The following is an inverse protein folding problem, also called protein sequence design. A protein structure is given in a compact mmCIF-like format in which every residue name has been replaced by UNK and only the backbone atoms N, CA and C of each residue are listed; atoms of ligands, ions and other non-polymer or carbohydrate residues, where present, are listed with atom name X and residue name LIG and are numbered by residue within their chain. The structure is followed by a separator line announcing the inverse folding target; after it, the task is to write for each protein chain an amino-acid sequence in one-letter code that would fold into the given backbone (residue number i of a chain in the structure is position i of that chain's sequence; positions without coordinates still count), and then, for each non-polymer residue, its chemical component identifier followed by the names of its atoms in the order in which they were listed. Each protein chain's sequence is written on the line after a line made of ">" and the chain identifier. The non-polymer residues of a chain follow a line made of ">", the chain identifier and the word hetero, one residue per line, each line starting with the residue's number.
data_IF_797889534858
#
_entry.id   IF_797889534858
#
_cell.length_a   1.000
_cell.length_b   1.000
_cell.length_c   1.000
_cell.angle_alpha   90.00
_cell.angle_beta   90.00
_cell.angle_gamma   90.00
#
_symmetry.space_group_name_H-M   'P 1'
#
loop_
_entity.id
_entity.type
_entity.pdbx_description
1 polymer ?
#
# COMPACT_ATOMS: atom_id res chain seq x y z
N UNK A 1 -2.53 0.51 -14.44
CA UNK A 1 -1.82 0.20 -13.24
C UNK A 1 -0.56 0.75 -13.10
N UNK A 2 0.25 -0.41 -13.51
CA UNK A 2 1.36 -0.70 -13.46
C UNK A 2 2.48 0.55 -14.69
N UNK A 3 1.95 1.18 -15.91
CA UNK A 3 2.78 2.01 -16.40
C UNK A 3 2.36 3.32 -14.95
N UNK A 4 1.46 3.62 -14.54
CA UNK A 4 1.34 5.01 -13.66
C UNK A 4 2.82 4.55 -12.51
N UNK A 5 2.73 3.26 -12.28
CA UNK A 5 3.62 2.81 -10.79
C UNK A 5 4.40 2.96 -11.05
N UNK A 6 4.92 2.65 -12.37
CA UNK A 6 6.74 2.72 -13.08
C UNK A 6 6.81 4.01 -13.19
N UNK A 7 6.00 5.16 -13.72
CA UNK A 7 6.60 6.46 -14.03
C UNK A 7 6.31 7.25 -12.53
N UNK A 8 5.60 6.85 -11.69
CA UNK A 8 5.84 7.15 -10.21
C UNK A 8 7.00 7.13 -9.72
N UNK A 9 7.42 5.56 -9.47
CA UNK A 9 8.67 5.31 -8.94
C UNK A 9 9.89 5.57 -9.54
N UNK A 10 9.49 5.35 -10.93
CA UNK A 10 10.83 6.28 -11.67
C UNK A 10 10.97 7.82 -11.30
N UNK A 11 9.85 8.45 -11.32
CA UNK A 11 10.01 9.94 -10.92
C UNK A 11 10.64 9.78 -9.42
N UNK A 12 10.33 9.67 -7.97
CA UNK A 12 10.90 9.44 -6.77
C UNK A 12 12.33 8.57 -6.68
N UNK A 13 12.57 8.30 -7.81
CA UNK A 13 13.81 7.77 -8.12
C UNK A 13 15.42 8.45 -8.26
N UNK A 14 14.83 9.69 -9.27
CA UNK A 14 15.80 10.77 -10.15
C UNK A 14 15.98 11.67 -9.17
N UNK A 15 17.02 12.10 -8.74
CA UNK A 15 17.85 13.02 -8.31
C UNK A 15 17.50 14.57 -9.17
N UNK A 16 17.49 14.82 -10.15
CA UNK A 16 17.46 15.28 -11.05
C UNK A 16 16.82 16.84 -11.38
N UNK A 17 15.43 16.36 -11.18
CA UNK A 17 14.02 17.39 -11.00
C UNK A 17 14.73 18.55 -10.80
N UNK A 18 15.36 19.15 -9.86
CA UNK A 18 15.74 20.59 -9.32
C UNK A 18 16.76 20.94 -10.53
N UNK A 19 17.01 20.86 -11.81
CA UNK A 19 17.39 21.08 -12.68
C UNK A 19 16.58 21.53 -14.02
N UNK A 20 15.32 20.59 -14.01
CA UNK A 20 14.16 20.77 -14.71
C UNK A 20 13.28 21.75 -14.38
N UNK A 21 13.12 21.71 -12.99
CA UNK A 21 12.37 22.86 -12.52
C UNK A 21 13.00 23.49 -11.29
N UNK A 22 14.14 24.71 -11.87
CA UNK A 22 15.05 25.14 -11.07
C UNK A 22 13.94 26.31 -10.02
N UNK A 23 12.93 26.69 -10.14
CA UNK A 23 12.29 27.59 -9.18
C UNK A 23 11.50 26.92 -8.12
N UNK A 24 12.18 25.59 -7.87
CA UNK A 24 11.65 24.92 -6.79
C UNK A 24 12.28 24.77 -5.34
N UNK A 25 14.22 25.23 -6.07
CA UNK A 25 15.13 25.62 -4.91
C UNK A 25 14.65 26.61 -4.41
N UNK A 26 15.03 27.30 -3.05
CA UNK A 26 14.47 28.13 -2.03
C UNK A 26 15.19 28.23 -1.10
N UNK A 27 16.06 28.89 -0.16
CA UNK A 27 16.78 28.81 1.13
C UNK A 27 15.90 28.14 1.76
N UNK A 28 14.66 27.91 2.89
CA UNK A 28 14.12 26.43 3.25
C UNK A 28 13.53 25.29 2.53
N UNK A 29 14.16 25.09 1.30
CA UNK A 29 14.28 23.70 0.48
C UNK A 29 14.96 22.93 -0.19
N UNK A 30 15.81 22.23 0.73
CA UNK A 30 17.75 21.51 -0.52
C UNK A 30 16.97 20.77 -1.37
N UNK A 31 18.03 20.09 -2.17
CA UNK A 31 17.28 19.55 -3.53
C UNK A 31 16.88 18.16 -3.32
N UNK A 32 16.42 17.58 -2.28
CA UNK A 32 15.54 16.54 -2.05
C UNK A 32 14.64 16.83 -1.83
N UNK A 33 14.25 17.73 -0.93
CA UNK A 33 12.69 18.60 -0.77
C UNK A 33 12.24 19.09 -2.27
N UNK A 34 13.27 19.60 -2.86
CA UNK A 34 12.58 20.46 -4.51
C UNK A 34 12.64 19.55 -5.37
N UNK A 35 13.10 17.92 -5.73
CA UNK A 35 13.12 17.08 -5.83
C UNK A 35 11.46 16.69 -5.99
N UNK A 36 11.00 16.11 -4.43
CA UNK A 36 9.35 15.88 -4.03
C UNK A 36 8.75 16.89 -4.57
N UNK A 37 9.12 18.16 -4.39
CA UNK A 37 8.20 19.24 -5.02
C UNK A 37 7.74 19.56 -6.31
N UNK A 38 8.93 19.23 -7.58
CA UNK A 38 9.17 18.64 -8.78
C UNK A 38 7.94 17.71 -9.00
N UNK A 39 7.93 16.66 -8.05
CA UNK A 39 7.29 15.44 -8.74
C UNK A 39 5.58 15.55 -7.80
N UNK A 40 5.51 16.52 -6.68
CA UNK A 40 4.29 16.95 -6.44
C UNK A 40 3.38 17.73 -7.84
N UNK A 41 4.54 18.55 -8.31
CA UNK A 41 3.68 19.35 -9.62
C UNK A 41 3.64 18.54 -10.95
N UNK A 42 4.21 17.47 -11.03
CA UNK A 42 3.97 16.78 -11.93
C UNK A 42 3.16 15.72 -12.21
N UNK A 43 2.18 15.77 -10.88
CA UNK A 43 1.20 14.85 -10.34
C UNK A 43 0.15 15.35 -10.83
N UNK A 44 0.03 16.95 -10.18
CA UNK A 44 -1.14 17.82 -10.46
C UNK A 44 -0.96 17.47 -12.29
N UNK A 45 -0.37 18.26 -12.54
CA UNK A 45 0.00 18.01 -14.16
C UNK A 45 -0.92 16.43 -14.86
N UNK A 46 -0.18 15.90 -14.44
CA UNK A 46 -0.76 14.41 -15.38
C UNK A 46 -2.71 14.22 -14.18
N UNK A 47 -2.33 14.62 -13.08
CA UNK A 47 -4.12 14.31 -12.29
C UNK A 47 -5.40 15.56 -13.60
N UNK A 48 -4.78 16.12 -13.65
CA UNK A 48 -5.34 17.27 -14.52
C UNK A 48 -5.76 16.70 -15.75
N UNK A 49 -4.85 16.23 -16.97
CA UNK A 49 -4.59 15.93 -18.16
C UNK A 49 -5.68 14.49 -17.96
N UNK A 50 -5.69 13.36 -16.91
CA UNK A 50 -6.13 12.47 -17.06
C UNK A 50 -8.17 12.71 -16.18
N UNK A 51 -7.72 13.83 -15.20
CA UNK A 51 -9.52 13.82 -15.18
C UNK A 51 -9.77 14.74 -16.69
N UNK A 52 -9.41 15.72 -17.22
CA UNK A 52 -9.67 15.99 -18.61
C UNK A 52 -10.37 15.10 -19.09
N UNK A 53 -9.44 14.04 -19.77
CA UNK A 53 -9.48 13.12 -21.01
C UNK A 53 -11.01 12.26 -20.25
N UNK A 54 -10.72 11.68 -18.88
CA UNK A 54 -11.92 10.93 -18.13
C UNK A 54 -13.32 11.83 -18.33
N UNK A 55 -13.47 13.11 -18.15
CA UNK A 55 -14.76 13.50 -17.93
C UNK A 55 -14.94 13.94 -19.50
N UNK A 56 -13.84 14.25 -20.36
CA UNK A 56 -14.31 14.29 -21.92
C UNK A 56 -15.17 13.06 -22.97
N UNK A 57 -14.44 11.74 -22.12
CA UNK A 57 -14.57 10.37 -22.74
C UNK A 57 -15.96 9.73 -22.58
N UNK A 58 -16.36 10.49 -21.09
CA UNK A 58 -17.23 10.17 -20.04
C UNK A 58 -18.72 10.37 -21.21
N UNK A 59 -19.66 9.69 -21.23
CA UNK A 59 -20.95 9.87 -22.25
C UNK A 59 -21.70 9.76 -21.43
N UNK A 60 -22.29 10.57 -21.01
CA UNK A 60 -23.34 11.27 -19.73
C UNK A 60 -24.79 10.68 -20.63
N UNK A 61 -25.70 10.15 -20.14
CA UNK A 61 -27.01 9.76 -20.62
C UNK A 61 -27.66 11.22 -20.08
N UNK A 62 -28.73 12.03 -21.16
CA UNK A 62 -29.47 13.30 -20.95
C UNK A 62 -29.88 12.89 -19.65
N UNK A 63 -29.88 13.38 -18.68
CA UNK A 63 -30.88 13.59 -17.50
C UNK A 63 -32.37 14.09 -18.39
N UNK A 64 -33.25 12.97 -18.64
CA UNK A 64 -34.59 13.52 -18.70
C UNK A 64 -35.11 14.00 -17.31
N UNK A 65 -35.39 15.03 -17.16
CA UNK A 65 -36.15 16.00 -16.46
C UNK A 65 -37.89 15.13 -16.93
N UNK A 66 -38.39 14.84 -15.89
CA UNK A 66 -39.47 14.49 -16.48
C UNK A 66 -40.45 16.09 -16.15
N UNK A 67 -40.78 16.92 -16.88
CA UNK A 67 -41.76 17.82 -17.66
C UNK A 67 -43.37 16.81 -17.66
N UNK A 68 -43.45 16.73 -16.07
CA UNK A 68 -44.97 16.21 -16.46
C UNK A 68 -46.17 15.76 -15.22
N UNK A 69 -45.40 15.73 -14.30
CA UNK A 69 -47.11 15.61 -13.55
C UNK A 69 -47.34 16.53 -12.73
N UNK A 70 -47.27 17.56 -12.21
CA UNK A 70 -48.16 18.27 -10.90
C UNK A 70 -49.06 17.61 -10.63
N UNK A 71 -49.61 17.24 -9.49
CA UNK A 71 -50.97 16.73 -9.00
C UNK A 71 -50.52 15.00 -8.60
N UNK A 72 -49.58 15.18 -7.29
CA UNK A 72 -50.00 14.47 -5.81
C UNK A 72 -49.31 15.15 -4.75
N UNK A 73 -49.64 15.53 -4.10
CA UNK A 73 -49.49 15.94 -2.53
C UNK A 73 -48.31 14.88 -1.83
N UNK A 74 -47.74 14.21 -1.74
CA UNK A 74 -46.90 14.35 -0.33
C UNK A 74 -45.65 14.22 -0.12
N UNK A 75 -45.33 15.14 0.89
CA UNK A 75 -43.32 15.50 1.25
C UNK A 75 -42.57 14.18 1.12
N UNK A 76 -42.00 14.14 0.07
CA UNK A 76 -40.41 13.27 0.08
C UNK A 76 -38.95 14.35 1.35
N UNK A 77 -38.24 14.39 2.07
CA UNK A 77 -37.63 14.72 2.78
C UNK A 77 -36.52 13.92 2.28
N UNK A 78 -35.29 14.34 1.38
CA UNK A 78 -33.96 13.32 1.51
C UNK A 78 -33.90 12.15 0.50
N UNK A 79 -33.67 12.35 -0.78
CA UNK A 79 -33.52 11.05 -2.05
C UNK A 79 -32.26 11.02 -2.19
N UNK A 80 -31.06 11.43 -1.53
CA UNK A 80 -30.03 11.32 -1.55
C UNK A 80 -29.31 10.17 -0.31
N UNK A 81 -29.69 10.30 1.10
CA UNK A 81 -29.34 9.53 1.97
C UNK A 81 -29.96 8.16 1.59
N UNK A 82 -31.48 8.08 1.77
CA UNK A 82 -32.17 6.81 1.12
C UNK A 82 -31.57 6.10 0.19
N UNK A 83 -31.06 6.20 -0.81
CA UNK A 83 -30.44 5.22 -1.95
C UNK A 83 -29.05 4.75 -1.29
N UNK A 84 -28.44 5.32 -0.99
CA UNK A 84 -27.08 5.17 -0.54
C UNK A 84 -27.14 3.85 1.00
N UNK A 85 -27.98 4.54 1.78
CA UNK A 85 -28.59 3.64 2.98
C UNK A 85 -29.23 2.34 2.18
N UNK A 86 -29.74 2.30 1.37
CA UNK A 86 -30.56 1.14 0.59
C UNK A 86 -29.25 0.39 0.47
N UNK A 87 -28.64 0.64 -0.74
CA UNK A 87 -27.28 0.32 -1.11
C UNK A 87 -26.44 -0.62 -0.09
N UNK A 88 -26.26 0.26 1.09
CA UNK A 88 -25.09 -0.55 2.23
C UNK A 88 -25.97 -1.62 2.77
N UNK A 89 -27.36 -1.67 2.70
CA UNK A 89 -28.34 -2.55 3.47
C UNK A 89 -27.96 -3.61 2.59
N UNK A 90 -28.55 -3.59 1.66
CA UNK A 90 -28.60 -4.15 0.37
C UNK A 90 -26.79 -5.17 0.19
N UNK A 91 -25.95 -4.61 -0.03
CA UNK A 91 -24.23 -4.58 0.32
C UNK A 91 -24.18 -6.19 1.53
N UNK A 92 -24.75 -5.43 3.16
CA UNK A 92 -24.80 -6.07 3.94
C UNK A 92 -25.49 -7.28 4.29
N UNK A 93 -27.04 -7.21 3.48
CA UNK A 93 -27.77 -8.66 3.26
C UNK A 93 -26.65 -9.69 2.50
N UNK A 94 -26.38 -9.07 1.57
CA UNK A 94 -25.63 -10.43 0.07
C UNK A 94 -24.87 -11.06 0.87
N UNK A 95 -24.02 -10.51 2.08
CA UNK A 95 -23.45 -11.18 2.51
C UNK A 95 -24.01 -12.51 3.14
N UNK A 96 -25.05 -12.72 3.94
CA UNK A 96 -25.44 -13.95 4.63
C UNK A 96 -26.28 -14.93 3.31
N UNK A 97 -26.11 -14.64 1.83
CA UNK A 97 -26.11 -15.63 1.14
C UNK A 97 -24.92 -15.84 0.04
N UNK A 98 -23.49 -15.39 0.52
CA UNK A 98 -22.04 -15.90 0.36
C UNK A 98 -22.25 -17.41 0.47
N UNK A 99 -21.61 -18.59 -0.49
CA UNK A 99 -21.02 -19.42 -0.38
C UNK A 99 -19.98 -19.61 0.99
N UNK A 100 -19.78 -20.69 1.31
CA UNK A 100 -18.11 -20.30 1.83
C UNK A 100 -17.00 -20.63 1.34
N UNK A 101 -17.04 -21.17 0.10
CA UNK A 101 -15.99 -20.51 -0.72
C UNK A 101 -15.41 -18.73 -0.92
N UNK A 102 -16.81 -18.41 -0.72
CA UNK A 102 -16.18 -17.12 -0.75
C UNK A 102 -15.95 -16.11 -0.03
N UNK A 103 -16.30 -16.30 1.51
CA UNK A 103 -16.04 -16.27 2.78
C UNK A 103 -14.37 -16.76 2.99
N UNK A 104 -14.06 -18.32 2.37
CA UNK A 104 -12.25 -17.62 2.30
C UNK A 104 -11.47 -17.38 1.66
N UNK A 105 -11.89 -17.20 0.46
CA UNK A 105 -11.41 -16.06 -0.58
C UNK A 105 -11.30 -14.80 0.38
N UNK A 106 -12.30 -14.19 1.03
CA UNK A 106 -12.39 -13.09 1.60
C UNK A 106 -11.33 -13.14 2.63
N UNK A 107 -11.55 -13.74 3.33
CA UNK A 107 -10.63 -13.93 4.84
C UNK A 107 -9.07 -14.20 4.28
N UNK A 108 -9.06 -14.74 3.17
CA UNK A 108 -7.68 -14.94 3.13
C UNK A 108 -7.06 -13.75 2.34
N UNK A 109 -7.68 -13.13 1.21
CA UNK A 109 -6.93 -11.37 1.05
C UNK A 109 -7.26 -10.85 2.40
N UNK A 110 -8.19 -10.51 2.73
CA UNK A 110 -7.85 -9.75 4.29
C UNK A 110 -6.66 -10.45 4.94
N UNK A 111 -6.01 -11.28 5.24
CA UNK A 111 -4.72 -12.07 5.63
C UNK A 111 -3.59 -11.57 4.91
N UNK A 112 -3.57 -11.66 3.30
CA UNK A 112 -2.98 -11.12 2.25
C UNK A 112 -2.67 -9.67 2.84
N UNK A 113 -3.53 -8.81 2.67
CA UNK A 113 -3.52 -7.44 2.69
C UNK A 113 -2.91 -6.86 4.04
N UNK A 114 -2.82 -7.62 4.88
CA UNK A 114 -2.32 -7.64 6.19
C UNK A 114 -0.83 -7.31 6.10
N UNK A 115 -0.25 -8.35 5.18
CA UNK A 115 0.79 -8.22 4.87
C UNK A 115 2.00 -7.37 3.99
N UNK A 116 0.99 -7.22 3.14
CA UNK A 116 1.24 -6.42 2.35
C UNK A 116 1.00 -4.68 2.73
N UNK A 117 0.35 -4.18 3.68
CA UNK A 117 0.23 -2.65 3.95
C UNK A 117 1.76 -2.57 4.64
N UNK A 118 2.32 -3.06 5.65
CA UNK A 118 3.53 -2.67 5.98
C UNK A 118 4.61 -2.62 5.23
N UNK A 119 4.36 -3.14 4.07
CA UNK A 119 5.72 -3.41 3.01
C UNK A 119 5.44 -2.00 2.02
N UNK A 120 3.68 -1.70 1.49
CA UNK A 120 3.52 -0.90 0.92
C UNK A 120 4.06 0.80 1.35
N UNK A 121 3.84 0.44 2.42
CA UNK A 121 3.69 1.99 3.17
C UNK A 121 5.49 2.52 3.62
N UNK A 122 6.29 1.90 3.96
CA UNK A 122 7.59 1.24 4.90
C UNK A 122 8.85 0.79 4.18
N UNK A 123 8.48 0.39 2.71
CA UNK A 123 9.91 -0.72 2.12
C UNK A 123 10.70 0.77 1.94
N UNK A 124 10.13 2.10 1.17
CA UNK A 124 11.15 2.85 1.25
C UNK A 124 11.90 3.22 2.22
N UNK A 125 11.35 3.51 3.65
CA UNK A 125 11.58 3.73 4.55
C UNK A 125 13.08 2.46 5.11
N UNK A 126 12.33 1.47 5.31
CA UNK A 126 13.45 0.32 5.67
C UNK A 126 14.75 0.08 4.81
N UNK A 127 14.89 0.90 3.36
CA UNK A 127 15.43 0.54 2.71
C UNK A 127 16.74 2.02 3.15
N UNK A 128 15.89 3.31 3.54
CA UNK A 128 16.73 4.15 4.20
C UNK A 128 17.02 4.10 5.04
N UNK A 129 16.54 3.28 6.25
CA UNK A 129 17.17 2.92 7.53
C UNK A 129 17.66 1.97 7.83
N UNK A 130 17.54 0.82 7.59
CA UNK A 130 17.88 -0.91 7.67
C UNK A 130 18.71 -1.24 6.95
N UNK A 131 18.57 -0.57 5.58
CA UNK A 131 19.80 -1.16 4.41
C UNK A 131 20.76 -0.09 4.25
N UNK A 132 20.22 1.01 4.29
CA UNK A 132 21.36 2.48 4.14
C UNK A 132 22.66 3.23 5.80
N UNK A 133 21.44 2.86 6.73
CA UNK A 133 21.67 3.10 8.52
C UNK A 133 21.71 4.48 8.18
N UNK A 134 20.73 5.39 7.69
CA UNK A 134 20.35 6.54 7.40
C UNK A 134 18.86 6.94 8.33
N UNK A 135 19.14 8.62 9.10
CA UNK A 135 18.23 9.10 10.02
C UNK A 135 17.39 10.01 8.86
N UNK A 136 16.18 9.91 8.93
CA UNK A 136 15.22 10.56 8.59
C UNK A 136 15.54 12.12 9.03
N UNK A 137 15.56 13.16 8.10
CA UNK A 137 15.91 14.57 8.17
C UNK A 137 17.69 14.47 8.46
N UNK A 138 18.72 13.49 8.47
CA UNK A 138 20.03 13.82 8.87
C UNK A 138 20.83 13.01 7.62
N UNK A 139 21.35 13.46 7.65
CA UNK A 139 22.51 13.28 6.45
C UNK A 139 21.95 12.86 4.78
N UNK A 140 22.46 12.41 4.14
CA UNK A 140 22.98 12.45 2.43
C UNK A 140 21.68 10.38 2.35
N UNK A 141 22.52 9.58 3.40
CA UNK A 141 22.39 8.46 3.09
C UNK A 141 20.99 7.69 3.47
N UNK A 142 20.43 8.62 4.07
CA UNK A 142 18.88 8.07 4.49
C UNK A 142 18.04 8.16 2.40
N UNK A 143 18.07 9.46 1.96
CA UNK A 143 17.64 10.30 0.97
C UNK A 143 18.04 9.10 -0.31
N UNK A 144 19.35 8.35 -0.16
CA UNK A 144 19.78 8.03 -1.02
C UNK A 144 19.20 6.30 -1.01
N UNK A 145 18.80 5.98 0.00
CA UNK A 145 18.24 4.63 0.31
C UNK A 145 17.10 4.87 -0.09
N UNK A 146 16.16 5.84 0.01
CA UNK A 146 14.75 6.07 -0.13
C UNK A 146 14.91 5.75 -1.58
N UNK A 147 15.84 6.78 -2.21
CA UNK A 147 15.67 6.83 -3.90
C UNK A 147 16.18 5.53 -4.40
N UNK A 148 16.96 4.28 -3.95
CA UNK A 148 16.89 3.09 -4.14
C UNK A 148 16.39 2.48 -4.15
N UNK A 149 15.28 2.44 -3.08
CA UNK A 149 13.85 1.75 -2.89
C UNK A 149 12.69 2.20 -3.55
N UNK A 150 12.85 3.64 -4.27
CA UNK A 150 11.69 3.85 -5.30
C UNK A 150 12.41 2.99 -6.56
N UNK A 151 13.70 3.03 -6.74
CA UNK A 151 14.37 2.41 -7.91
C UNK A 151 13.48 0.70 -8.31
N UNK A 152 14.05 0.11 -6.78
CA UNK A 152 13.62 -1.30 -6.75
C UNK A 152 12.11 -1.28 -7.13
N UNK A 153 11.53 -0.47 -6.40
CA UNK A 153 10.04 -0.31 -7.02
C UNK A 153 9.62 -0.30 -8.20
N UNK A 154 10.12 0.74 -8.61
CA UNK A 154 10.45 0.67 -10.29
C UNK A 154 10.10 -0.43 -10.99
N UNK A 155 11.23 -1.39 -11.03
CA UNK A 155 11.50 -3.00 -11.40
C UNK A 155 10.59 -3.62 -10.79
N UNK A 156 9.61 -3.46 -9.65
CA UNK A 156 8.68 -3.91 -9.06
C UNK A 156 7.55 -3.94 -10.03
N UNK A 157 7.62 -2.75 -10.27
CA UNK A 157 6.08 -2.19 -11.33
C UNK A 157 6.19 -3.69 -12.63
N UNK A 158 7.60 -2.94 -13.30
CA UNK A 158 7.77 -3.74 -14.21
C UNK A 158 7.44 -5.29 -14.16
N UNK A 159 7.80 -5.85 -13.30
CA UNK A 159 7.60 -7.48 -13.35
C UNK A 159 6.03 -7.84 -13.35
N UNK A 160 5.18 -6.26 -12.24
CA UNK A 160 4.17 -6.22 -12.31
C UNK A 160 3.43 -6.28 -13.31
N UNK A 161 3.57 -5.34 -14.17
CA UNK A 161 3.42 -5.17 -15.71
C UNK A 161 3.35 -6.07 -16.37
N UNK A 162 4.80 -7.19 -16.61
CA UNK A 162 4.57 -8.03 -17.60
C UNK A 162 3.82 -9.24 -16.70
N UNK A 163 3.58 -9.69 -15.50
CA UNK A 163 2.89 -10.80 -14.85
C UNK A 163 1.15 -10.58 -15.16
N UNK A 164 1.30 -9.17 -15.12
CA UNK A 164 -0.69 -8.83 -15.76
C UNK A 164 -1.33 -9.17 -17.30
N UNK A 165 -0.11 -9.12 -18.06
CA UNK A 165 -0.27 -9.38 -19.27
C UNK A 165 -0.64 -10.90 -18.99
N UNK A 166 0.26 -11.51 -18.72
CA UNK A 166 0.52 -13.30 -18.37
C UNK A 166 -0.95 -13.70 -17.82
N UNK A 167 -1.27 -12.94 -16.97
CA UNK A 167 -1.98 -13.47 -16.47
C UNK A 167 -2.95 -14.46 -16.87
N UNK A 168 -3.98 -14.29 -17.70
CA UNK A 168 -4.93 -14.81 -18.36
C UNK A 168 -3.87 -16.01 -18.94
N UNK A 169 -3.36 -16.37 -19.46
CA UNK A 169 -2.51 -17.46 -19.95
C UNK A 169 -2.34 -18.43 -18.97
N UNK A 170 -1.32 -17.89 -17.62
CA UNK A 170 -1.03 -18.43 -16.73
C UNK A 170 -2.31 -18.90 -15.28
N UNK A 171 -3.64 -17.90 -15.74
CA UNK A 171 -4.84 -18.68 -15.00
C UNK A 171 -5.20 -19.94 -15.66
N UNK A 172 -5.27 -19.79 -17.26
CA UNK A 172 -5.74 -20.75 -17.85
C UNK A 172 -5.59 -22.04 -17.76
N UNK A 173 -3.76 -21.97 -17.83
CA UNK A 173 -3.18 -23.25 -17.60
C UNK A 173 -2.98 -24.02 -16.23
N UNK A 174 -2.69 -23.08 -14.76
CA UNK A 174 -2.71 -23.28 -13.84
C UNK A 174 -3.19 -23.32 -12.61
N UNK A 175 -4.61 -22.64 -13.13
CA UNK A 175 -5.91 -22.75 -12.47
C UNK A 175 -5.20 -21.07 -11.74
N UNK A 176 -6.56 -20.64 -10.99
CA UNK A 176 -6.70 -19.19 -10.38
C UNK A 176 -6.65 -19.91 -9.13
N UNK A 177 -6.40 -20.70 -8.10
CA UNK A 177 -6.24 -20.94 -7.16
C UNK A 177 -5.40 -21.22 -6.56
N UNK A 178 -4.66 -22.07 -7.51
CA UNK A 178 -3.50 -22.84 -7.37
C UNK A 178 -2.22 -21.53 -7.71
N UNK A 179 -2.26 -21.05 -8.58
CA UNK A 179 -1.35 -19.72 -8.78
C UNK A 179 -1.55 -18.77 -8.03
N UNK A 180 -2.39 -18.39 -7.54
CA UNK A 180 -2.89 -17.38 -6.25
C UNK A 180 -1.93 -17.87 -4.60
N UNK A 181 -2.77 -19.46 -4.55
CA UNK A 181 -1.63 -20.04 -3.18
C UNK A 181 -0.14 -20.27 -3.19
N UNK A 182 0.51 -20.13 -4.81
CA UNK A 182 1.78 -20.30 -4.74
C UNK A 182 1.97 -18.50 -4.82
N UNK A 183 1.73 -17.70 -5.50
CA UNK A 183 2.23 -16.36 -5.32
C UNK A 183 1.76 -16.30 -3.26
N UNK A 184 1.54 -16.05 -2.77
CA UNK A 184 1.58 -16.00 -1.01
C UNK A 184 2.71 -16.96 -0.40
N UNK A 185 2.93 -18.20 -1.12
CA UNK A 185 4.34 -18.37 -0.91
C UNK A 185 5.35 -18.01 -1.45
N UNK A 186 5.61 -17.10 -2.29
CA UNK A 186 6.54 -16.46 -2.80
C UNK A 186 6.60 -15.24 -2.09
N UNK A 187 5.41 -14.86 -1.50
CA UNK A 187 5.33 -13.10 -0.97
C UNK A 187 5.91 -13.75 0.23
N UNK A 188 5.88 -14.77 1.04
CA UNK A 188 6.17 -15.18 2.18
C UNK A 188 7.60 -15.33 2.41
N UNK A 189 8.05 -16.10 1.10
CA UNK A 189 9.33 -15.97 1.31
C UNK A 189 10.48 -14.66 0.76
N UNK A 190 9.45 -13.82 0.00
CA UNK A 190 10.51 -12.62 -0.39
C UNK A 190 10.44 -11.63 1.17
N UNK A 191 9.47 -11.87 1.86
CA UNK A 191 9.15 -11.09 3.18
C UNK A 191 10.08 -11.47 4.22
N UNK A 192 10.25 -12.81 4.28
CA UNK A 192 11.48 -13.69 5.07
C UNK A 192 12.92 -12.95 4.86
N UNK A 193 13.27 -13.41 3.27
CA UNK A 193 14.45 -12.39 2.69
C UNK A 193 14.47 -11.28 3.39
N UNK A 194 13.53 -10.21 3.34
CA UNK A 194 13.71 -8.77 3.58
C UNK A 194 14.35 -8.77 4.97
N UNK A 195 13.29 -9.55 6.10
CA UNK A 195 14.22 -9.94 7.48
C UNK A 195 15.60 -10.25 7.94
N UNK A 196 16.12 -11.48 7.01
CA UNK A 196 17.25 -11.76 7.00
C UNK A 196 18.24 -10.97 6.36
N UNK A 197 18.15 -10.01 5.48
CA UNK A 197 18.74 -8.98 4.66
C UNK A 197 19.07 -8.18 5.98
N UNK A 198 17.62 -7.70 6.69
CA UNK A 198 17.97 -6.71 7.70
C UNK A 198 19.28 -6.91 8.79
N UNK A 199 18.90 -8.69 8.65
CA UNK A 199 19.74 -8.91 9.64
C UNK A 199 21.19 -8.98 9.46
N UNK A 200 21.35 -9.32 8.54
CA UNK A 200 22.78 -9.34 7.75
C UNK A 200 23.29 -8.17 7.86
N UNK A 201 22.52 -7.20 7.33
CA UNK A 201 22.79 -5.67 7.38
C UNK A 201 23.37 -5.12 8.77
N UNK A 202 22.72 -5.91 10.11
CA UNK A 202 23.09 -5.00 10.88
C UNK A 202 24.41 -5.94 11.96
N UNK A 203 24.86 -7.33 11.33
CA UNK A 203 26.07 -8.07 11.56
C UNK A 203 27.00 -7.30 11.06
N UNK A 204 27.25 -6.88 9.60
CA UNK A 204 28.35 -6.85 9.22
C UNK A 204 28.95 -5.43 9.60
N UNK A 205 28.07 -4.73 10.35
CA UNK A 205 28.70 -3.51 11.41
C UNK A 205 28.71 -2.29 10.51
N UNK A 206 28.27 -1.93 9.15
CA UNK A 206 28.71 -0.74 8.17
C UNK A 206 27.29 -0.15 8.64
N UNK A 207 26.49 0.00 9.27
CA UNK A 207 25.67 0.32 9.44
C UNK A 207 25.80 1.81 10.11
N UNK A 208 25.49 3.57 9.58
CA UNK A 208 25.84 4.57 10.19
C UNK A 208 27.12 4.93 9.95
N UNK A 209 28.09 3.81 9.53
CA UNK A 209 29.49 4.27 9.30
C UNK A 209 30.09 4.23 8.03
N UNK A 210 29.60 3.44 6.83
CA UNK A 210 29.86 3.82 5.41
C UNK A 210 28.49 3.40 4.79
N UNK A 211 28.50 3.46 3.23
CA UNK A 211 27.80 2.87 2.73
C UNK A 211 27.83 1.80 2.55
N UNK A 212 26.40 1.19 2.03
CA UNK A 212 26.19 -0.64 2.37
C UNK A 212 26.92 -0.86 1.16
N UNK A 213 27.71 -2.07 1.39
CA UNK A 213 27.93 -3.05 0.10
C UNK A 213 26.84 -3.40 -1.31
N UNK A 214 27.42 -3.09 -2.38
CA UNK A 214 26.81 -3.44 -3.82
C UNK A 214 26.05 -4.74 -3.72
N UNK A 215 26.40 -5.87 -2.57
CA UNK A 215 25.96 -6.91 -2.77
C UNK A 215 24.73 -6.97 -2.13
N UNK A 216 24.34 -6.44 -0.75
CA UNK A 216 23.40 -6.13 -0.17
C UNK A 216 22.35 -5.31 -0.45
N UNK A 217 22.43 -4.37 -1.39
CA UNK A 217 21.81 -2.99 -2.33
C UNK A 217 21.28 -3.86 -3.56
N UNK A 218 22.17 -4.74 -4.20
CA UNK A 218 21.23 -5.62 -5.32
C UNK A 218 20.26 -6.88 -4.47
N UNK A 219 20.61 -7.45 -3.73
CA UNK A 219 19.98 -8.53 -3.15
C UNK A 219 18.62 -7.83 -2.83
N UNK A 220 18.72 -6.10 -2.14
CA UNK A 220 16.98 -5.76 -1.54
C UNK A 220 16.81 -5.51 -2.97
N UNK A 221 17.38 -5.14 -4.23
CA UNK A 221 16.58 -4.44 -5.61
C UNK A 221 15.79 -6.18 -6.06
N UNK A 222 16.72 -7.14 -6.18
CA UNK A 222 15.68 -8.41 -6.67
C UNK A 222 14.93 -9.10 -5.87
N UNK A 223 14.72 -8.82 -4.66
CA UNK A 223 13.83 -9.15 -3.54
C UNK A 223 12.11 -8.29 -3.75
N UNK A 224 12.58 -6.51 -4.08
CA UNK A 224 11.43 -5.64 -4.35
C UNK A 224 11.31 -6.33 -5.98
N UNK A 225 12.12 -6.53 -6.85
CA UNK A 225 11.37 -6.85 -8.03
C UNK A 225 10.81 -7.93 -8.09
N UNK A 226 11.13 -9.36 -7.52
CA UNK A 226 10.58 -10.72 -7.37
C UNK A 226 9.29 -10.43 -6.86
N UNK A 227 8.80 -9.82 -5.78
CA UNK A 227 7.92 -9.03 -5.29
C UNK A 227 6.51 -8.32 -6.25
N UNK A 228 7.14 -7.73 -7.48
CA UNK A 228 5.80 -7.33 -8.28
C UNK A 228 4.97 -8.66 -8.91
N UNK A 229 5.87 -9.64 -8.70
CA UNK A 229 4.63 -11.05 -9.33
C UNK A 229 3.75 -11.03 -8.38
N UNK A 230 3.69 -11.65 -7.06
CA UNK A 230 2.65 -11.61 -5.82
C UNK A 230 1.59 -10.55 -6.20
N UNK A 231 2.22 -8.83 -6.14
CA UNK A 231 1.46 -8.52 -5.86
C UNK A 231 0.77 -8.15 -7.10
N UNK A 232 1.12 -8.54 -8.33
CA UNK A 232 0.48 -8.40 -9.69
C UNK A 232 -1.41 -9.48 -9.55
N UNK A 233 -0.93 -10.86 -8.82
CA UNK A 233 -1.50 -11.73 -8.90
C UNK A 233 -2.97 -11.49 -7.66
N UNK A 234 -2.17 -10.54 -6.58
CA UNK A 234 -2.78 -10.27 -5.35
C UNK A 234 -3.88 -9.02 -6.20
N UNK A 235 -3.45 -8.39 -7.18
CA UNK A 235 -4.33 -7.33 -7.37
C UNK A 235 -5.46 -7.45 -8.36
N UNK A 236 -5.67 -8.85 -8.49
CA UNK A 236 -6.36 -9.46 -10.21
C UNK A 236 -7.68 -11.09 -9.49
N UNK A 237 -6.19 -11.54 -9.25
CA UNK A 237 -6.81 -12.82 -9.29
C UNK A 237 -8.14 -12.94 -7.87
N UNK A 238 -7.88 -12.60 -6.67
CA UNK A 238 -9.60 -12.58 -5.42
C UNK A 238 -10.53 -11.82 -6.25
N UNK A 239 -10.50 -11.00 -7.67
CA UNK A 239 -11.50 -10.26 -7.55
C UNK A 239 -12.25 -11.27 -8.75
N UNK A 240 -11.32 -11.87 -10.06
CA UNK A 240 -11.30 -12.71 -10.91
C UNK A 240 -12.17 -13.62 -10.34
N UNK A 241 -11.74 -14.14 -9.09
CA UNK A 241 -12.41 -15.49 -8.60
C UNK A 241 -13.90 -15.22 -7.20
N UNK A 242 -13.93 -14.34 -6.75
CA UNK A 242 -15.15 -13.70 -6.56
C UNK A 242 -16.18 -13.37 -7.68
N UNK A 243 -15.45 -12.33 -8.62
CA UNK A 243 -16.40 -12.10 -9.77
C UNK A 243 -17.24 -13.13 -10.48
N UNK A 244 -16.31 -14.35 -10.50
CA UNK A 244 -17.11 -15.75 -11.17
C UNK A 244 -17.98 -16.21 -10.44
N UNK A 245 -17.93 -16.46 -9.28
CA UNK A 245 -19.24 -16.93 -7.77
C UNK A 245 -19.73 -16.38 -7.54
N UNK A 246 -19.78 -15.00 -7.86
CA UNK A 246 -21.16 -13.80 -7.28
C UNK A 246 -21.98 -13.68 -8.40
N UNK A 247 -21.48 -13.53 -10.04
CA UNK A 247 -22.40 -13.58 -11.04
C UNK A 247 -23.23 -14.76 -11.34
N UNK A 248 -22.78 -16.21 -11.02
CA UNK A 248 -23.20 -17.63 -10.45
C UNK A 248 -24.48 -17.30 -10.28
N UNK A 249 -25.19 -16.55 -9.17
CA UNK A 249 -25.73 -15.88 -8.17
C UNK A 249 -27.14 -14.83 -8.93
N UNK A 250 -26.48 -14.28 -9.66
CA UNK A 250 -27.35 -13.52 -9.99
C UNK A 250 -27.21 -11.88 -9.82
N UNK A 251 -26.42 -12.12 -8.63
CA UNK A 251 -25.64 -10.87 -7.97
C UNK A 251 -24.96 -10.08 -8.66
N UNK A 252 -25.20 -8.55 -9.01
CA UNK A 252 -24.48 -7.85 -10.13
C UNK A 252 -22.60 -7.80 -9.61
N UNK A 253 -22.08 -7.49 -10.52
CA UNK A 253 -20.56 -7.44 -10.55
C UNK A 253 -19.76 -6.16 -9.62
N UNK A 254 -20.78 -5.24 -9.66
CA UNK A 254 -20.05 -4.08 -8.68
C UNK A 254 -19.98 -4.08 -7.16
N UNK A 255 -21.64 -5.35 -6.93
CA UNK A 255 -21.23 -5.54 -5.65
C UNK A 255 -20.38 -6.32 -4.98
N UNK A 256 -20.14 -7.71 -6.13
CA UNK A 256 -19.08 -8.04 -5.70
C UNK A 256 -17.33 -7.58 -5.55
N UNK A 257 -17.49 -6.28 -6.55
CA UNK A 257 -15.97 -5.41 -5.83
C UNK A 257 -15.93 -4.91 -5.31
N UNK A 258 -17.25 -4.50 -4.39
CA UNK A 258 -17.39 -3.42 -3.51
C UNK A 258 -17.27 -4.44 -2.31
N UNK A 259 -17.40 -5.65 -1.93
CA UNK A 259 -17.24 -6.18 -0.83
C UNK A 259 -16.11 -6.79 -0.98
N UNK A 260 -15.18 -7.11 -2.13
CA UNK A 260 -13.76 -7.63 -2.05
C UNK A 260 -12.48 -6.22 -1.38
N UNK A 261 -13.13 -4.76 -1.78
CA UNK A 261 -12.48 -3.64 -1.35
C UNK A 261 -12.84 -3.28 0.10
N UNK A 262 -13.99 -4.13 0.48
CA UNK A 262 -13.99 -4.37 2.09
C UNK A 262 -13.56 -5.16 2.70
N UNK A 263 -13.09 -5.92 1.94
CA UNK A 263 -12.43 -7.13 2.85
C UNK A 263 -10.84 -6.60 2.75
N UNK A 264 -10.37 -5.30 1.68
CA UNK A 264 -8.90 -4.92 1.93
C UNK A 264 -8.95 -4.16 3.10
N UNK A 265 -10.08 -3.02 2.97
CA UNK A 265 -10.34 -1.56 3.58
C UNK A 265 -10.59 -2.45 5.41
N UNK A 266 -11.00 -3.13 5.47
CA UNK A 266 -11.42 -3.62 7.16
C UNK A 266 -9.92 -4.00 7.59
N UNK A 267 -8.78 -4.95 7.73
CA UNK A 267 -7.69 -4.65 7.89
C UNK A 267 -6.69 -3.59 7.76
N UNK A 268 -6.75 -2.81 6.61
CA UNK A 268 -6.57 -1.58 6.56
C UNK A 268 -6.56 -0.36 7.90
N UNK A 269 -8.03 -0.33 8.25
CA UNK A 269 -8.23 0.36 9.29
C UNK A 269 -7.73 0.14 10.41
N UNK A 270 -7.69 -1.22 11.06
CA UNK A 270 -7.30 -1.91 11.96
C UNK A 270 -5.69 -1.88 12.13
N UNK A 271 -5.05 -2.37 11.34
CA UNK A 271 -3.80 -1.92 11.21
C UNK A 271 -3.14 -0.64 11.03
N UNK A 272 -3.94 0.52 10.64
CA UNK A 272 -3.16 1.90 10.74
C UNK A 272 -3.46 2.58 12.17
N UNK A 273 -4.88 1.88 12.95
CA UNK A 273 -5.18 2.35 14.12
C UNK A 273 -3.98 1.81 14.99
N UNK A 274 -4.03 0.77 15.11
CA UNK A 274 -3.02 0.23 15.79
C UNK A 274 -1.39 0.53 15.64
N UNK A 275 -0.46 0.71 14.69
CA UNK A 275 0.48 1.66 14.45
C UNK A 275 0.20 3.51 15.03
N UNK A 276 -0.84 3.96 14.72
CA UNK A 276 -1.42 5.46 14.81
C UNK A 276 -1.34 5.06 16.83
N UNK A 277 -1.85 4.31 17.00
CA UNK A 277 -2.14 4.28 18.59
C UNK A 277 -0.11 3.70 19.33
N UNK A 278 0.55 2.70 18.58
CA UNK A 278 1.93 2.27 18.94
C UNK A 278 2.84 3.82 18.81
N UNK A 279 2.54 4.93 17.91
CA UNK A 279 3.19 5.92 17.76
C UNK A 279 3.00 7.03 19.12
N UNK A 280 1.74 6.88 19.35
CA UNK A 280 1.35 7.59 21.07
C UNK A 280 2.56 7.61 21.90
N UNK A 281 2.94 8.41 22.60
CA UNK A 281 4.11 8.03 23.68
C UNK A 281 3.01 8.74 24.39
N UNK A 282 3.41 7.73 25.40
CA UNK A 282 2.77 7.86 27.18
C UNK A 282 1.56 8.04 27.35
N UNK A 283 0.77 6.80 28.40
CA UNK A 283 -0.31 6.83 28.78
C UNK A 283 -1.23 6.11 28.49
N UNK A 284 -1.28 4.30 28.23
CA UNK A 284 -2.56 4.30 28.99
C UNK A 284 -2.14 2.13 28.57
N UNK A 285 -1.85 1.27 29.45
CA UNK A 285 -2.35 0.31 30.09
C UNK A 285 -2.60 -1.03 28.74
N UNK A 286 -1.72 -1.59 29.03
CA UNK A 286 -1.93 -2.86 29.15
C UNK A 286 -2.79 -3.81 29.44
N UNK A 287 -3.23 -4.17 28.31
CA UNK A 287 -4.22 -6.03 28.00
C UNK A 287 -3.52 -6.52 26.26
N UNK A 288 -2.93 -5.87 25.36
CA UNK A 288 -2.22 -6.66 24.54
C UNK A 288 -1.08 -7.14 24.72
N UNK A 289 -0.26 -6.23 25.16
CA UNK A 289 1.45 -6.92 25.65
C UNK A 289 1.20 -8.72 25.61
N UNK A 290 0.61 -8.86 26.49
CA UNK A 290 0.80 -9.86 27.16
C UNK A 290 0.83 -11.37 26.13
N UNK A 291 0.44 -10.90 25.02
CA UNK A 291 0.41 -12.34 23.74
C UNK A 291 1.70 -12.38 23.20
N UNK A 292 2.56 -11.43 23.05
CA UNK A 292 3.71 -11.45 22.32
C UNK A 292 4.65 -11.52 23.31
N UNK A 293 4.62 -11.12 24.76
CA UNK A 293 5.36 -10.84 25.06
C UNK A 293 6.10 -12.88 26.04
N UNK A 294 4.58 -13.26 25.90
CA UNK A 294 4.69 -14.96 26.88
C UNK A 294 5.61 -15.67 25.84
N UNK A 295 5.51 -15.48 24.67
CA UNK A 295 6.38 -16.22 23.93
C UNK A 295 8.15 -15.88 23.82
N UNK A 296 8.38 -14.87 23.90
CA UNK A 296 9.44 -14.60 24.02
C UNK A 296 10.61 -14.87 25.16
N UNK A 297 9.78 -14.92 26.41
CA UNK A 297 9.85 -15.08 27.57
C UNK A 297 10.70 -16.60 28.14
N UNK A 298 11.36 -17.73 26.83
CA UNK A 298 11.30 -18.64 27.28
C UNK A 298 12.75 -19.38 26.28
N UNK A 299 13.11 -18.55 25.48
CA UNK A 299 14.67 -18.01 24.93
C UNK A 299 15.75 -17.63 25.62
N UNK A 300 15.70 -17.57 26.69
CA UNK A 300 16.59 -17.11 27.51
C UNK A 300 18.12 -16.59 26.77
N UNK A 301 17.72 -15.06 26.49
CA UNK A 301 19.22 -14.22 26.14
C UNK A 301 18.73 -13.29 27.16
N UNK A 302 19.47 -12.95 28.36
CA UNK A 302 19.70 -11.96 29.06
C UNK A 302 20.35 -10.64 28.23
N UNK A 303 19.89 -9.67 28.52
CA UNK A 303 20.76 -7.83 29.24
C UNK A 303 20.60 -7.33 27.77
N UNK A 304 19.24 -6.20 27.45
CA UNK A 304 19.66 -4.93 26.98
C UNK A 304 19.33 -4.08 27.59
N UNK A 305 19.59 -3.06 28.82
CA UNK A 305 19.76 -2.23 29.69
C UNK A 305 18.74 -1.34 29.36
N UNK A 306 17.53 -1.29 29.62
CA UNK A 306 16.57 -0.15 29.44
C UNK A 306 17.15 1.07 30.46
N UNK A 307 17.47 2.24 30.39
CA UNK A 307 17.29 3.71 30.87
C UNK A 307 18.18 4.33 30.99
N UNK A 308 17.17 5.86 31.16
CA UNK A 308 18.36 7.55 30.63
C UNK A 308 18.49 8.05 29.67
N UNK A 309 18.32 9.12 28.76
CA UNK A 309 16.93 9.85 30.26
C UNK A 309 17.14 11.66 29.18
N UNK A 310 16.01 12.22 28.96
CA UNK A 310 15.80 13.47 28.83
C UNK A 310 17.33 14.82 28.32
N UNK A 311 16.56 15.81 27.34
CA UNK A 311 16.90 16.71 27.38
C UNK A 311 16.80 17.09 25.52
N UNK A 312 15.67 18.10 25.84
CA UNK A 312 15.45 18.91 24.73
C UNK A 312 14.15 18.16 23.99
N UNK A 313 13.02 18.21 24.04
CA UNK A 313 11.48 18.43 23.99
C UNK A 313 11.22 19.48 24.60
N UNK A 314 11.51 20.79 24.02
CA UNK A 314 10.71 21.97 24.45
C UNK A 314 11.48 23.27 24.20
N UNK A 315 11.35 23.35 22.77
CA UNK A 315 11.25 25.04 22.28
C UNK A 315 10.72 24.57 20.42
N UNK A 316 9.63 25.48 20.14
CA UNK A 316 9.51 25.44 19.08
C UNK A 316 8.79 24.55 18.02
N UNK A 317 6.96 24.32 18.47
CA UNK A 317 6.08 24.54 17.61
C UNK A 317 5.87 26.05 17.85
N UNK A 318 5.24 26.54 16.56
CA UNK A 318 4.92 27.75 16.46
C UNK A 318 5.91 28.75 15.93
N UNK A 319 6.30 28.59 14.63
CA UNK A 319 6.20 29.44 13.13
C UNK A 319 6.61 29.20 12.34
#
# INVERSE_FOLDING_TARGET
>A
MAIGNILGFATGSFNGWYKVFPFTITSACNIDCANLKSAFYLDVVFMAITAYISISAAQESPLDLPARSMLADEEMPGQSNSEQEAFIWELLGTFRYFPSTVWIILLVTALNWIGWFPFLLFDTDWMGREIYGGKPNEGQSYNSGVRMGAFGLMFNSVILGVTSLLMEKLCRKWGAGFLWGLSNILMALCFLSMLLLSYVASHIGYLGHNLPPNSIVVTALVIFAVLGMPLAITYSVPYAMVSSRIESLGLGQGLSMGVLNLAIVLPQWTMGSTVWWWKLPSHCYWSICCLCCWNYSHLGYSSIRCSKAHGLLMSYQYL
#
